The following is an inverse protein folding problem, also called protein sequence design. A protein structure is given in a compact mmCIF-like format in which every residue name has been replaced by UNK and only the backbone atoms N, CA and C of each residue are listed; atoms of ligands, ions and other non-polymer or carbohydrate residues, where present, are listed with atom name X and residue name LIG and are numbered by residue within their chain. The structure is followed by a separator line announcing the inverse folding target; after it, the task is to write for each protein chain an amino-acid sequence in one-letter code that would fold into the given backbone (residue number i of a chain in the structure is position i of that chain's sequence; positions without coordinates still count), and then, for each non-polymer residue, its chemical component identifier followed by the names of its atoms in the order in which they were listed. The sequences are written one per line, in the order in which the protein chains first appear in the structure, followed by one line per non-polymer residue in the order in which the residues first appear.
data_IF_418065931520
#
_entry.id   IF_418065931520
#
_cell.length_a   1.000
_cell.length_b   1.000
_cell.length_c   1.000
_cell.angle_alpha   90.00
_cell.angle_beta   90.00
_cell.angle_gamma   90.00
#
_symmetry.space_group_name_H-M   'P 1'
#
loop_
_entity.id
_entity.type
_entity.pdbx_description
1 polymer ?
#
# COMPACT_ATOMS: atom_id res chain seq x y z
N UNK A 1 -11.79 -46.39 22.34
CA UNK A 1 -11.91 -46.17 21.29
C UNK A 1 -13.68 -46.92 21.07
N UNK A 2 -14.72 -46.50 20.75
CA UNK A 2 -15.72 -46.99 19.78
C UNK A 2 -15.60 -46.75 18.21
N UNK A 3 -16.48 -47.71 17.56
CA UNK A 3 -16.72 -47.83 15.96
C UNK A 3 -17.95 -47.36 15.86
N UNK A 4 -18.11 -45.93 15.13
CA UNK A 4 -18.91 -45.25 14.39
C UNK A 4 -19.23 -45.52 13.37
N UNK A 5 -20.05 -44.82 12.88
CA UNK A 5 -20.97 -45.11 11.55
C UNK A 5 -20.79 -43.71 10.71
N UNK A 6 -19.57 -43.34 10.02
CA UNK A 6 -19.97 -41.50 9.43
C UNK A 6 -21.06 -41.48 9.23
N UNK A 7 -21.98 -40.43 9.35
CA UNK A 7 -23.43 -39.78 8.85
C UNK A 7 -22.88 -39.79 7.43
N UNK A 8 -21.86 -38.92 6.59
CA UNK A 8 -21.98 -38.85 5.59
C UNK A 8 -21.22 -39.77 4.27
N UNK A 9 -20.62 -40.75 4.73
CA UNK A 9 -20.36 -41.59 3.95
C UNK A 9 -20.64 -43.41 4.08
N UNK A 10 -21.02 -43.29 5.59
CA UNK A 10 -21.34 -44.53 6.00
C UNK A 10 -20.20 -45.54 6.10
N UNK A 11 -19.14 -45.40 6.39
CA UNK A 11 -18.07 -46.30 6.75
C UNK A 11 -17.84 -45.89 8.42
N UNK A 12 -17.45 -47.03 8.41
CA UNK A 12 -17.02 -47.28 10.03
C UNK A 12 -15.55 -46.32 10.04
N UNK A 13 -15.69 -45.91 11.33
CA UNK A 13 -14.36 -45.43 11.87
C UNK A 13 -14.30 -45.52 13.51
N UNK A 14 -13.29 -45.41 13.97
CA UNK A 14 -12.77 -45.46 15.75
C UNK A 14 -12.72 -43.88 15.92
N UNK A 15 -13.32 -44.05 16.81
CA UNK A 15 -13.27 -42.31 17.89
C UNK A 15 -13.54 -42.71 19.66
N UNK A 16 -12.52 -41.72 19.82
CA UNK A 16 -12.77 -41.48 21.49
C UNK A 16 -13.17 -40.50 21.46
N UNK A 17 -13.85 -39.91 20.46
CA UNK A 17 -14.54 -38.38 20.78
C UNK A 17 -15.98 -38.70 20.38
N UNK A 18 -16.90 -37.67 20.30
CA UNK A 18 -18.52 -37.58 20.02
C UNK A 18 -18.68 -37.35 18.35
N UNK A 19 -17.40 -37.80 17.91
CA UNK A 19 -17.54 -37.25 16.71
C UNK A 19 -18.61 -37.82 15.58
N UNK A 20 -19.08 -37.66 15.21
CA UNK A 20 -20.25 -37.60 13.90
C UNK A 20 -20.11 -37.84 12.65
N UNK A 21 -18.97 -37.64 12.08
CA UNK A 21 -18.26 -37.98 10.77
C UNK A 21 -16.76 -38.80 10.57
N UNK A 22 -16.86 -39.57 9.75
CA UNK A 22 -14.90 -39.20 9.58
C UNK A 22 -13.98 -38.54 9.03
N UNK A 23 -12.51 -38.77 9.63
CA UNK A 23 -11.79 -37.73 9.23
C UNK A 23 -11.81 -37.13 8.00
N UNK A 24 -12.07 -37.85 7.08
CA UNK A 24 -11.86 -37.20 5.19
C UNK A 24 -13.30 -36.51 5.02
N UNK A 25 -14.53 -36.87 5.73
CA UNK A 25 -15.87 -36.33 5.76
C UNK A 25 -15.52 -35.35 6.34
N UNK A 26 -15.37 -35.25 7.46
CA UNK A 26 -14.88 -33.90 8.06
C UNK A 26 -14.10 -32.65 7.77
N UNK A 27 -12.98 -33.24 7.21
CA UNK A 27 -12.15 -32.25 6.54
C UNK A 27 -12.63 -31.66 5.85
N UNK A 28 -13.40 -32.27 4.63
CA UNK A 28 -14.22 -31.53 2.76
C UNK A 28 -14.93 -30.85 3.96
N UNK A 29 -15.89 -31.37 4.56
CA UNK A 29 -17.02 -30.31 5.32
C UNK A 29 -16.06 -28.84 6.09
N UNK A 30 -14.79 -29.02 6.57
CA UNK A 30 -13.84 -27.69 6.74
C UNK A 30 -13.80 -27.07 5.44
N UNK A 31 -13.21 -27.53 4.72
CA UNK A 31 -12.49 -27.10 3.45
C UNK A 31 -14.04 -26.71 2.73
N UNK A 32 -15.13 -27.15 2.64
CA UNK A 32 -16.19 -26.33 1.36
C UNK A 32 -16.73 -25.56 2.78
N UNK A 33 -16.65 -25.01 4.02
CA UNK A 33 -17.45 -23.99 4.46
C UNK A 33 -16.21 -22.93 4.67
N UNK A 34 -14.83 -23.36 4.46
CA UNK A 34 -13.89 -21.88 4.45
C UNK A 34 -14.09 -21.70 2.98
N UNK A 35 -14.48 -22.18 2.05
CA UNK A 35 -14.64 -21.86 1.01
C UNK A 35 -15.96 -21.14 0.52
N UNK A 36 -17.19 -21.39 1.11
CA UNK A 36 -18.77 -20.87 1.46
C UNK A 36 -18.03 -19.40 1.87
N UNK A 37 -17.13 -19.25 3.26
CA UNK A 37 -16.57 -18.23 3.47
C UNK A 37 -16.08 -17.09 2.78
N UNK A 38 -14.90 -17.59 2.34
CA UNK A 38 -14.11 -16.90 1.28
C UNK A 38 -14.97 -16.18 0.42
N UNK A 39 -16.02 -17.05 -0.14
CA UNK A 39 -17.02 -16.35 -1.46
C UNK A 39 -17.95 -15.00 -0.53
N UNK A 40 -18.33 -15.61 0.47
CA UNK A 40 -19.17 -14.51 1.09
C UNK A 40 -18.53 -13.26 1.63
N UNK A 41 -16.96 -13.42 1.91
CA UNK A 41 -16.00 -12.52 2.22
C UNK A 41 -15.94 -11.43 1.29
N UNK A 42 -15.65 -12.08 0.30
CA UNK A 42 -15.16 -11.43 -1.18
C UNK A 42 -16.52 -10.88 -1.79
N UNK A 43 -18.08 -11.35 -1.84
CA UNK A 43 -18.94 -10.47 -2.15
C UNK A 43 -19.04 -9.36 -1.08
N UNK A 44 -18.80 -9.75 -0.16
CA UNK A 44 -19.10 -8.01 0.62
C UNK A 44 -18.36 -7.39 0.27
N UNK A 45 -16.85 -7.82 -0.10
CA UNK A 45 -15.90 -6.85 -0.38
C UNK A 45 -16.23 -6.26 -1.59
N UNK A 46 -16.59 -6.86 -2.67
CA UNK A 46 -17.05 -6.34 -3.97
C UNK A 46 -17.89 -5.27 -3.78
N UNK A 47 -19.11 -5.64 -2.72
CA UNK A 47 -20.23 -4.26 -2.85
C UNK A 47 -20.24 -2.95 -2.12
N UNK A 48 -18.94 -3.70 -0.96
CA UNK A 48 -18.19 -2.01 -0.46
C UNK A 48 -17.65 -1.26 -1.23
N UNK A 49 -16.68 -1.94 -2.10
CA UNK A 49 -16.26 -1.59 -3.26
C UNK A 49 -17.33 -0.53 -3.80
N UNK A 50 -17.79 -1.21 -4.39
CA UNK A 50 -18.85 -0.51 -5.38
C UNK A 50 -19.59 0.72 -4.76
N UNK A 51 -19.72 0.99 -3.52
CA UNK A 51 -20.51 1.69 -2.73
C UNK A 51 -20.17 2.91 -2.56
N UNK A 52 -18.27 2.51 -2.19
CA UNK A 52 -17.05 3.48 -2.43
C UNK A 52 -16.31 4.07 -3.73
N UNK A 53 -16.71 3.55 -4.57
CA UNK A 53 -16.61 3.77 -6.37
C UNK A 53 -17.86 4.76 -6.33
N UNK A 54 -19.05 4.65 -5.98
CA UNK A 54 -20.38 5.32 -6.23
C UNK A 54 -20.28 6.97 -5.30
N UNK A 55 -19.64 6.53 -4.36
CA UNK A 55 -19.73 7.61 -3.36
C UNK A 55 -18.78 8.71 -4.11
N UNK A 56 -17.47 8.18 -4.20
CA UNK A 56 -16.00 8.81 -4.80
C UNK A 56 -16.46 9.63 -6.22
N UNK A 57 -17.16 9.00 -7.11
CA UNK A 57 -17.97 9.43 -8.05
C UNK A 57 -19.03 10.85 -7.89
N UNK A 58 -20.09 10.83 -6.51
CA UNK A 58 -20.41 11.58 -6.42
C UNK A 58 -19.78 12.31 -5.64
N UNK A 59 -18.79 12.46 -4.82
CA UNK A 59 -17.98 13.54 -4.68
C UNK A 59 -17.27 14.06 -5.60
N UNK A 60 -16.61 13.36 -7.10
CA UNK A 60 -16.22 14.01 -8.01
C UNK A 60 -16.91 14.48 -8.50
N UNK A 61 -18.53 14.52 -8.97
CA UNK A 61 -19.18 14.96 -9.26
C UNK A 61 -19.96 16.57 -8.57
N UNK A 62 -20.05 16.43 -7.59
CA UNK A 62 -20.35 17.33 -6.81
C UNK A 62 -19.30 18.76 -6.36
N UNK A 63 -18.14 18.16 -6.58
CA UNK A 63 -16.72 19.31 -6.90
C UNK A 63 -17.18 20.11 -8.08
N UNK A 64 -17.33 21.76 -7.20
CA UNK A 64 -17.30 22.71 -8.48
C UNK A 64 -16.22 22.90 -8.51
N UNK A 65 -15.47 23.65 -9.44
CA UNK A 65 -14.12 24.22 -9.53
C UNK A 65 -14.16 25.34 -9.14
N UNK A 66 -13.39 25.89 -7.98
CA UNK A 66 -14.20 27.76 -7.73
C UNK A 66 -13.36 28.40 -8.78
N UNK A 67 -14.16 29.00 -9.84
CA UNK A 67 -13.52 29.92 -10.51
C UNK A 67 -13.50 31.06 -9.95
N UNK A 68 -11.99 31.10 -9.49
CA UNK A 68 -11.55 33.04 -8.93
C UNK A 68 -11.93 33.64 -10.54
N UNK A 69 -13.14 34.35 -10.05
CA UNK A 69 -13.58 35.90 -10.55
C UNK A 69 -12.27 36.66 -10.47
N UNK A 70 -11.97 37.51 -11.82
CA UNK A 70 -10.93 37.99 -11.59
C UNK A 70 -9.05 37.60 -11.56
N UNK A 71 -9.38 36.85 -11.60
CA UNK A 71 -7.71 36.99 -11.98
C UNK A 71 -7.13 36.60 -13.88
N UNK A 72 -6.05 37.31 -13.45
CA UNK A 72 -5.51 37.43 -14.95
C UNK A 72 -4.24 36.74 -14.46
N UNK A 73 -3.96 35.20 -15.03
CA UNK A 73 -2.56 34.76 -14.88
C UNK A 73 -1.65 35.48 -15.71
N UNK A 74 -0.45 35.66 -15.64
CA UNK A 74 0.64 36.23 -16.18
C UNK A 74 1.97 35.06 -15.69
N UNK A 75 3.32 35.66 -16.34
CA UNK A 75 4.26 34.96 -16.59
C UNK A 75 4.67 34.68 -15.36
N UNK A 76 4.36 35.82 -14.25
CA UNK A 76 4.93 35.51 -12.75
C UNK A 76 4.00 34.87 -11.74
N UNK A 77 3.55 34.30 -12.12
CA UNK A 77 2.57 33.14 -11.29
C UNK A 77 3.25 31.28 -11.59
N UNK A 78 2.66 31.56 -9.97
CA UNK A 78 3.10 29.67 -9.31
C UNK A 78 2.16 29.62 -9.36
N UNK A 79 1.88 28.32 -9.84
CA UNK A 79 0.55 27.23 -9.71
C UNK A 79 1.31 26.15 -9.40
N UNK A 80 0.49 25.68 -7.98
CA UNK A 80 0.84 24.69 -7.29
C UNK A 80 -0.40 23.18 -7.76
N UNK A 81 0.21 22.20 -8.00
CA UNK A 81 -0.89 21.29 -8.58
C UNK A 81 -0.86 20.26 -7.94
N UNK A 82 -1.86 19.68 -7.26
CA UNK A 82 -2.14 18.32 -7.21
C UNK A 82 -3.14 17.80 -7.78
N UNK A 83 -3.14 16.06 -7.51
CA UNK A 83 -4.18 15.05 -8.17
C UNK A 83 -5.21 15.33 -8.08
N UNK A 84 -5.81 16.29 -7.69
CA UNK A 84 -7.18 16.80 -8.24
C UNK A 84 -7.16 17.31 -9.39
N UNK A 85 -5.97 18.14 -10.00
CA UNK A 85 -5.72 18.47 -11.62
C UNK A 85 -5.76 17.53 -12.47
N UNK A 86 -4.99 16.12 -12.13
CA UNK A 86 -5.34 14.49 -12.63
C UNK A 86 -6.22 14.30 -13.25
N UNK A 87 -7.51 13.95 -11.91
CA UNK A 87 -9.17 13.92 -11.90
C UNK A 87 -9.87 14.82 -12.84
N UNK A 88 -9.84 16.25 -12.86
CA UNK A 88 -10.56 16.98 -13.21
C UNK A 88 -10.99 16.97 -14.92
N UNK A 89 -9.34 15.93 -15.52
CA UNK A 89 -9.14 15.84 -16.63
C UNK A 89 -9.54 14.31 -17.06
N UNK A 90 -10.11 14.13 -15.81
CA UNK A 90 -10.59 12.52 -16.09
C UNK A 90 -9.62 11.49 -16.20
N UNK A 91 -8.15 11.57 -15.31
CA UNK A 91 -7.41 10.43 -15.41
C UNK A 91 -7.57 9.97 -14.69
N UNK A 92 -7.06 8.79 -14.70
CA UNK A 92 -7.52 7.51 -13.30
C UNK A 92 -6.14 7.60 -12.47
N UNK A 93 -6.05 8.36 -11.71
CA UNK A 93 -5.12 9.34 -11.20
C UNK A 93 -4.99 8.66 -9.30
N UNK A 94 -6.11 8.38 -9.17
CA UNK A 94 -6.40 8.06 -7.78
C UNK A 94 -5.64 6.81 -7.35
N UNK A 95 -5.65 6.71 -5.66
CA UNK A 95 -5.16 4.94 -5.13
C UNK A 95 -6.13 4.43 -5.04
N UNK A 96 -7.35 4.78 -5.36
CA UNK A 96 -8.22 4.01 -5.21
C UNK A 96 -8.12 2.86 -6.84
N UNK A 97 -8.05 4.25 -7.61
CA UNK A 97 -7.37 3.17 -9.18
C UNK A 97 -6.12 2.33 -8.92
N UNK A 98 -5.03 3.21 -8.48
CA UNK A 98 -3.83 1.78 -8.81
C UNK A 98 -4.09 0.24 -8.00
N UNK A 99 -5.03 0.78 -6.61
CA UNK A 99 -5.53 -0.72 -6.10
C UNK A 99 -6.17 -1.35 -7.05
N UNK A 100 -7.39 -0.78 -8.01
CA UNK A 100 -7.83 -1.99 -8.57
C UNK A 100 -6.88 -1.92 -10.17
N UNK A 101 -6.25 -1.43 -10.44
CA UNK A 101 -4.97 -1.71 -11.40
C UNK A 101 -4.41 -2.96 -11.11
N UNK A 102 -3.89 -3.47 -9.55
CA UNK A 102 -2.95 -4.31 -9.32
C UNK A 102 -3.81 -5.57 -9.00
N UNK A 103 -5.24 -5.64 -9.62
CA UNK A 103 -5.85 -7.31 -9.92
C UNK A 103 -5.53 -8.25 -8.53
N UNK A 104 -6.77 -9.18 -8.69
CA UNK A 104 -7.14 -9.91 -8.11
C UNK A 104 -5.81 -11.03 -7.29
N UNK A 105 -4.71 -11.47 -8.63
CA UNK A 105 -3.76 -12.20 -8.09
C UNK A 105 -2.42 -11.59 -7.64
N UNK A 106 -2.82 -10.17 -7.45
CA UNK A 106 -1.23 -9.74 -6.93
C UNK A 106 -1.05 -9.44 -5.34
N UNK A 107 -0.38 -10.03 -5.17
CA UNK A 107 0.46 -10.30 -3.85
C UNK A 107 0.48 -9.33 -3.22
N UNK A 108 0.50 -7.72 -3.62
CA UNK A 108 0.93 -7.00 -3.02
C UNK A 108 -0.16 -6.47 -2.59
N UNK A 109 -1.38 -6.23 -2.95
CA UNK A 109 -2.32 -5.88 -2.09
C UNK A 109 -2.84 -6.32 -0.81
N UNK A 110 -2.30 -7.98 -0.85
CA UNK A 110 -2.32 -8.18 0.64
C UNK A 110 -1.35 -8.20 1.29
N UNK A 111 -0.06 -7.82 1.11
CA UNK A 111 0.30 -7.42 1.79
C UNK A 111 1.24 -6.08 2.36
N UNK A 112 0.14 -5.30 1.68
CA UNK A 112 -0.29 -4.11 2.02
C UNK A 112 -1.53 -4.21 3.35
N UNK A 113 -2.34 -4.99 2.82
CA UNK A 113 -3.69 -5.40 3.61
C UNK A 113 -2.51 -6.13 5.37
N UNK A 114 -2.15 -6.78 5.06
CA UNK A 114 -1.62 -7.16 6.67
C UNK A 114 -0.54 -6.37 7.00
N UNK A 115 0.06 -5.32 6.33
CA UNK A 115 1.42 -4.78 6.81
C UNK A 115 0.86 -3.79 7.60
N UNK A 116 0.11 -3.20 6.82
CA UNK A 116 -0.31 -1.58 7.24
C UNK A 116 -1.71 -1.65 8.06
N UNK A 117 -1.48 -0.79 9.26
CA UNK A 117 -3.05 -0.94 10.42
C UNK A 117 -4.08 0.22 9.65
N UNK A 118 -3.68 1.39 8.92
CA UNK A 118 -4.78 2.24 8.51
C UNK A 118 -6.19 1.09 8.49
N UNK A 119 -6.98 2.17 8.60
CA UNK A 119 -8.58 1.88 8.13
C UNK A 119 -8.52 1.29 6.90
N UNK A 120 -8.49 2.78 5.94
CA UNK A 120 -8.68 2.60 4.62
C UNK A 120 -6.94 3.03 3.95
N UNK A 121 -6.58 2.26 3.76
CA UNK A 121 -5.17 2.52 3.37
C UNK A 121 -5.28 3.37 2.40
N UNK A 122 -6.14 3.32 0.99
CA UNK A 122 -6.56 3.40 -0.27
C UNK A 122 -7.02 5.02 -0.16
N UNK A 123 -7.30 5.83 0.87
CA UNK A 123 -8.07 7.06 0.91
C UNK A 123 -7.02 8.19 1.21
N UNK A 124 -5.79 7.49 2.12
CA UNK A 124 -4.50 8.42 2.53
C UNK A 124 -3.19 7.59 1.90
N UNK A 125 -2.99 7.26 0.84
CA UNK A 125 -2.21 5.92 0.73
C UNK A 125 -0.68 6.21 1.20
N UNK A 126 -0.62 7.56 0.99
CA UNK A 126 0.71 8.03 1.29
C UNK A 126 1.08 7.76 2.88
N UNK A 127 -0.22 8.57 4.02
CA UNK A 127 0.19 8.12 4.97
C UNK A 127 0.08 7.25 5.62
N UNK A 128 -0.89 5.89 5.18
CA UNK A 128 -0.81 4.80 5.40
C UNK A 128 0.35 3.84 5.01
N UNK A 129 0.98 4.40 4.07
CA UNK A 129 2.27 3.44 3.89
C UNK A 129 3.02 3.96 5.99
N UNK A 130 3.47 4.96 6.24
CA UNK A 130 3.38 5.08 7.36
C UNK A 130 3.20 4.36 9.05
N UNK A 131 1.92 3.73 8.97
CA UNK A 131 1.31 3.09 9.79
C UNK A 131 1.30 1.41 9.67
N UNK A 132 2.64 1.19 9.65
CA UNK A 132 2.93 -0.09 9.89
C UNK A 132 2.84 -0.72 11.02
N UNK A 133 1.80 -1.99 11.00
CA UNK A 133 1.93 -3.34 11.89
C UNK A 133 2.90 -3.70 12.72
N UNK A 134 3.24 -2.88 13.69
CA UNK A 134 4.51 -2.90 14.62
C UNK A 134 4.03 -4.11 15.34
N UNK A 135 3.17 -4.08 16.22
CA UNK A 135 2.60 -5.73 16.71
C UNK A 135 2.63 -6.81 16.30
N UNK A 136 1.93 -6.44 14.85
CA UNK A 136 2.12 -8.06 14.15
C UNK A 136 3.52 -8.22 13.56
N UNK A 137 4.28 -7.30 13.08
CA UNK A 137 5.75 -7.45 13.14
C UNK A 137 6.66 -8.26 13.89
N UNK A 138 6.80 -7.23 15.05
CA UNK A 138 7.65 -7.14 16.21
C UNK A 138 7.04 -8.92 17.36
N UNK A 139 5.83 -8.46 17.27
CA UNK A 139 5.26 -9.75 18.13
C UNK A 139 6.00 -10.80 18.01
N UNK A 140 6.44 -11.53 18.81
CA UNK A 140 7.16 -13.18 19.11
C UNK A 140 5.50 -14.02 18.04
N UNK A 141 4.37 -13.23 18.16
CA UNK A 141 3.64 -14.12 17.54
C UNK A 141 3.24 -14.19 16.12
N UNK A 142 3.81 -13.44 15.63
CA UNK A 142 3.51 -14.21 13.98
C UNK A 142 4.65 -15.45 13.72
N UNK A 143 5.70 -14.77 14.43
CA UNK A 143 7.10 -16.17 14.00
C UNK A 143 6.85 -17.40 14.74
N UNK A 144 6.01 -17.20 15.76
CA UNK A 144 5.99 -18.69 16.97
C UNK A 144 5.14 -19.19 15.93
N UNK A 145 4.02 -18.36 15.10
CA UNK A 145 2.76 -19.00 14.49
C UNK A 145 3.70 -19.79 13.66
N UNK A 146 4.03 -18.99 12.82
CA UNK A 146 4.68 -19.80 11.50
C UNK A 146 5.73 -21.37 11.92
N UNK A 147 6.39 -20.78 13.34
CA UNK A 147 7.38 -21.77 14.02
C UNK A 147 6.44 -23.13 14.13
N UNK A 148 4.76 -22.99 15.02
CA UNK A 148 4.37 -23.63 15.05
C UNK A 148 3.72 -24.41 14.39
N UNK A 149 3.23 -23.86 12.76
CA UNK A 149 2.67 -24.49 11.77
C UNK A 149 3.78 -25.20 10.46
N UNK A 150 4.99 -25.10 11.14
CA UNK A 150 6.05 -25.63 10.46
C UNK A 150 6.53 -26.72 11.62
N UNK A 151 6.25 -27.08 12.27
CA UNK A 151 6.12 -28.07 13.44
C UNK A 151 7.58 -27.52 13.87
N UNK A 152 7.92 -26.26 14.45
CA UNK A 152 9.44 -26.20 14.78
C UNK A 152 9.60 -26.79 16.21
N UNK A 153 8.64 -26.55 17.31
CA UNK A 153 7.94 -27.22 18.34
C UNK A 153 7.71 -28.50 18.21
N UNK A 154 7.88 -29.45 17.28
CA UNK A 154 6.88 -30.62 17.61
C UNK A 154 8.36 -31.67 17.50
N UNK A 155 9.71 -30.93 17.28
CA UNK A 155 11.10 -31.46 17.39
C UNK A 155 11.48 -31.26 18.52
N UNK A 156 12.22 -32.20 19.48
CA UNK A 156 13.08 -31.95 20.83
C UNK A 156 14.75 -30.54 20.29
N UNK A 157 15.23 -30.96 18.86
CA UNK A 157 16.08 -30.09 18.31
C UNK A 157 15.24 -28.76 17.38
N UNK A 158 14.07 -28.54 17.65
CA UNK A 158 13.71 -28.03 16.25
C UNK A 158 14.55 -27.59 14.96
N UNK A 159 14.21 -28.49 13.48
CA UNK A 159 14.43 -28.78 12.39
C UNK A 159 15.32 -27.08 12.71
N UNK A 160 16.41 -27.21 11.59
CA UNK A 160 16.80 -25.93 10.68
C UNK A 160 16.24 -25.78 9.73
N UNK A 161 15.46 -26.43 8.80
CA UNK A 161 14.74 -26.18 7.91
C UNK A 161 13.18 -25.44 8.27
N UNK A 162 12.47 -26.15 9.14
CA UNK A 162 11.71 -25.39 9.58
C UNK A 162 11.95 -24.09 10.10
N UNK A 163 12.54 -23.68 10.92
CA UNK A 163 12.96 -22.56 11.30
C UNK A 163 13.53 -21.36 9.78
N UNK A 164 14.01 -21.70 9.32
CA UNK A 164 14.10 -20.78 8.18
C UNK A 164 12.30 -20.35 6.80
N UNK A 165 11.85 -21.19 7.14
CA UNK A 165 10.94 -21.49 6.32
C UNK A 165 10.06 -20.36 7.19
N UNK A 166 9.78 -20.73 8.53
CA UNK A 166 9.16 -19.81 9.64
C UNK A 166 9.40 -18.24 9.51
N UNK A 167 10.99 -18.31 9.26
CA UNK A 167 11.41 -16.98 9.05
C UNK A 167 11.06 -15.85 7.77
N UNK A 168 11.41 -17.07 7.01
CA UNK A 168 10.95 -16.86 5.60
C UNK A 168 9.76 -16.45 4.88
N UNK A 169 8.65 -16.78 5.67
CA UNK A 169 7.02 -16.60 5.39
C UNK A 169 6.70 -15.52 6.82
N UNK A 170 7.34 -15.03 7.50
CA UNK A 170 7.45 -14.23 8.77
C UNK A 170 7.76 -12.49 7.54
N UNK A 171 9.11 -12.54 6.76
CA UNK A 171 9.08 -11.97 6.78
C UNK A 171 9.02 -11.39 4.97
N UNK A 172 8.11 -12.53 4.77
CA UNK A 172 7.77 -12.51 3.03
C UNK A 172 6.63 -11.13 2.63
N UNK A 173 5.78 -10.57 3.07
CA UNK A 173 4.97 -9.59 3.30
C UNK A 173 5.59 -8.23 3.19
N UNK A 174 6.78 -7.91 3.97
CA UNK A 174 7.61 -6.55 4.03
C UNK A 174 8.71 -6.95 2.56
N UNK A 175 9.03 -7.96 2.78
CA UNK A 175 10.23 -7.93 1.34
C UNK A 175 9.47 -7.97 0.25
N UNK A 176 8.10 -8.24 -0.04
CA UNK A 176 7.64 -8.01 -1.29
C UNK A 176 7.21 -7.19 -1.32
N UNK A 177 6.91 -5.82 -0.47
CA UNK A 177 6.33 -4.23 -0.13
C UNK A 177 8.06 -3.57 -0.56
N UNK A 178 9.10 -3.72 -0.27
CA UNK A 178 10.43 -3.57 -0.12
C UNK A 178 10.35 -3.71 -1.86
N UNK A 179 10.22 -4.54 -2.46
CA UNK A 179 10.59 -5.26 -4.05
C UNK A 179 9.76 -4.92 -4.76
N UNK A 180 8.89 -4.72 -4.43
CA UNK A 180 7.71 -4.84 -5.98
C UNK A 180 6.73 -3.36 -5.52
N UNK A 181 6.46 -2.58 -4.66
CA UNK A 181 5.63 -1.70 -4.08
C UNK A 181 6.39 -0.51 -5.45
N UNK A 182 7.36 -0.42 -5.39
CA UNK A 182 7.87 1.04 -6.35
C UNK A 182 7.81 0.53 -7.39
N UNK A 183 8.39 -0.73 -8.15
CA UNK A 183 8.26 -0.69 -9.71
C UNK A 183 6.58 -1.17 -9.96
N UNK A 184 5.70 -1.44 -9.28
CA UNK A 184 4.52 -1.69 -9.57
C UNK A 184 3.66 -0.63 -9.51
N UNK A 185 3.56 0.55 -8.52
CA UNK A 185 3.18 2.09 -8.72
C UNK A 185 3.90 2.60 -9.89
N UNK A 186 5.17 2.25 -10.75
CA UNK A 186 5.86 3.51 -11.35
C UNK A 186 4.91 2.80 -13.10
N UNK A 187 4.97 1.54 -13.01
CA UNK A 187 4.16 0.75 -13.95
C UNK A 187 2.70 1.37 -13.99
N UNK A 188 2.03 1.54 -13.36
CA UNK A 188 0.98 2.23 -13.40
C UNK A 188 0.56 3.55 -13.05
N UNK A 189 1.77 4.58 -12.85
CA UNK A 189 1.37 6.11 -13.12
C UNK A 189 2.10 5.70 -14.84
N UNK A 190 3.45 5.33 -15.20
CA UNK A 190 3.11 5.34 -16.87
C UNK A 190 2.23 4.45 -17.81
N UNK A 191 1.41 3.71 -17.44
CA UNK A 191 0.05 3.34 -17.78
C UNK A 191 -1.27 4.45 -17.91
N UNK A 192 -1.03 5.78 -17.17
CA UNK A 192 -2.22 6.66 -16.47
C UNK A 192 -2.04 7.65 -18.31
N UNK A 193 -3.67 7.57 -19.07
CA UNK A 193 -3.76 8.50 -19.97
C UNK A 193 -4.82 9.35 -19.73
N UNK A 194 -4.89 10.76 -20.35
CA UNK A 194 -5.74 11.82 -20.25
C UNK A 194 -7.26 10.82 -20.70
N UNK A 195 -8.24 11.50 -19.99
CA UNK A 195 -9.88 11.02 -20.21
C UNK A 195 -10.52 12.12 -20.85
N UNK A 196 -9.59 13.03 -21.20
CA UNK A 196 -10.62 14.27 -21.96
C UNK A 196 -9.75 15.14 -22.24
N UNK A 197 -9.59 16.06 -23.69
CA UNK A 197 -9.22 16.74 -24.59
C UNK A 197 -9.67 17.90 -23.68
N UNK A 198 -10.96 18.42 -22.71
CA UNK A 198 -10.99 19.37 -22.42
C UNK A 198 -9.76 19.89 -21.91
N UNK A 199 -10.12 22.03 -21.62
CA UNK A 199 -9.23 21.89 -20.98
C UNK A 199 -10.01 22.92 -20.06
N UNK A 200 -10.73 23.02 -18.82
CA UNK A 200 -11.27 23.98 -18.63
C UNK A 200 -10.66 25.24 -17.30
N UNK A 201 -9.06 24.85 -17.41
CA UNK A 201 -8.50 25.56 -16.66
C UNK A 201 -7.83 26.27 -18.19
N UNK A 202 -8.27 26.69 -19.18
CA UNK A 202 -7.86 27.22 -20.13
C UNK A 202 -8.37 29.60 -19.80
N UNK A 203 -7.27 29.82 -20.16
CA UNK A 203 -7.27 31.20 -19.65
C UNK A 203 -7.19 31.28 -17.75
N UNK A 204 -6.79 30.29 -17.36
CA UNK A 204 -6.35 30.47 -16.07
C UNK A 204 -4.84 29.96 -15.86
N UNK A 205 -4.49 29.05 -16.79
CA UNK A 205 -2.75 28.88 -16.78
C UNK A 205 -2.08 29.82 -18.01
N UNK A 206 -0.97 30.73 -17.40
CA UNK A 206 -0.31 30.92 -18.27
C UNK A 206 1.05 30.14 -18.87
N UNK A 207 1.02 30.04 -20.14
CA UNK A 207 2.06 28.83 -20.19
C UNK A 207 3.60 29.25 -20.15
N UNK A 208 3.78 30.73 -19.60
CA UNK A 208 4.96 31.46 -19.08
C UNK A 208 5.48 30.69 -17.68
N UNK A 209 4.21 30.78 -17.09
CA UNK A 209 4.17 30.71 -15.36
C UNK A 209 5.06 29.46 -15.35
N UNK A 210 5.12 29.30 -13.79
CA UNK A 210 5.64 28.19 -13.00
C UNK A 210 4.87 27.28 -12.12
N UNK A 211 5.08 26.19 -12.57
CA UNK A 211 4.47 24.98 -11.71
C UNK A 211 5.11 24.16 -10.74
N UNK A 212 4.77 24.40 -9.80
CA UNK A 212 4.86 23.20 -8.81
C UNK A 212 3.92 21.89 -8.96
N UNK A 213 4.32 20.61 -9.38
CA UNK A 213 3.42 19.35 -9.54
C UNK A 213 3.91 18.32 -8.79
N UNK A 214 2.96 18.59 -7.44
CA UNK A 214 2.82 17.22 -6.78
C UNK A 214 2.49 15.58 -7.59
N UNK A 215 1.96 15.87 -8.96
CA UNK A 215 1.46 14.80 -9.63
C UNK A 215 2.67 14.28 -10.89
N UNK A 216 3.05 12.94 -10.55
CA UNK A 216 3.81 12.10 -11.61
C UNK A 216 3.50 12.12 -12.97
N UNK A 217 2.70 12.76 -13.31
CA UNK A 217 2.11 13.03 -14.87
C UNK A 217 2.20 14.60 -15.25
N UNK A 218 2.83 14.47 -16.85
CA UNK A 218 3.24 15.55 -17.36
C UNK A 218 1.75 16.38 -17.97
N UNK A 219 0.86 15.92 -17.71
CA UNK A 219 -0.66 16.72 -18.74
C UNK A 219 -0.56 18.41 -18.21
N UNK A 220 -0.23 18.88 -17.65
CA UNK A 220 -0.49 20.38 -17.29
C UNK A 220 0.80 20.88 -18.41
N UNK A 221 1.49 20.10 -18.60
CA UNK A 221 2.40 20.47 -19.93
C UNK A 221 1.71 20.50 -21.00
N UNK A 222 1.64 19.03 -21.52
CA UNK A 222 0.37 18.73 -22.59
C UNK A 222 -0.55 19.33 -23.12
N UNK A 223 -1.46 19.67 -21.76
CA UNK A 223 -2.86 20.39 -22.05
C UNK A 223 -2.88 21.98 -22.06
N UNK A 224 -2.12 22.66 -21.57
CA UNK A 224 -1.62 24.12 -21.00
C UNK A 224 -0.27 24.63 -21.76
N UNK A 225 0.66 23.75 -22.46
CA UNK A 225 2.18 24.28 -22.62
C UNK A 225 2.87 25.27 -21.69
N UNK A 226 2.54 24.59 -20.82
CA UNK A 226 3.64 24.68 -19.96
C UNK A 226 4.79 24.49 -20.06
N UNK A 227 5.89 24.90 -19.58
CA UNK A 227 7.41 24.62 -20.19
C UNK A 227 8.52 24.76 -18.38
N UNK A 228 7.94 25.46 -17.36
CA UNK A 228 8.55 25.42 -16.33
C UNK A 228 7.76 24.88 -15.27
N UNK A 229 8.03 23.40 -15.33
CA UNK A 229 7.70 22.07 -14.58
C UNK A 229 8.74 22.08 -13.10
N UNK A 230 8.10 21.86 -12.03
CA UNK A 230 8.84 21.37 -11.31
C UNK A 230 7.94 20.30 -10.57
N UNK A 231 8.46 19.23 -10.53
CA UNK A 231 7.91 17.52 -10.39
C UNK A 231 8.62 17.61 -8.58
N UNK A 232 7.87 17.48 -8.04
CA UNK A 232 8.14 17.12 -6.44
C UNK A 232 8.55 15.87 -6.17
N UNK A 233 7.18 14.78 -6.46
CA UNK A 233 7.34 13.84 -6.47
C UNK A 233 8.44 12.67 -7.60
N UNK A 234 8.59 13.69 -8.75
CA UNK A 234 9.26 13.07 -9.69
C UNK A 234 7.89 12.83 -10.64
N UNK A 235 8.70 12.19 -11.58
CA UNK A 235 7.21 12.32 -13.28
C UNK A 235 8.16 11.17 -13.90
N UNK A 236 7.02 10.77 -14.53
CA UNK A 236 6.67 9.46 -15.50
C UNK A 236 7.93 9.22 -16.85
N UNK A 237 8.28 10.68 -17.06
CA UNK A 237 9.11 11.39 -18.55
C UNK A 237 10.26 10.93 -17.59
N UNK A 238 10.79 11.20 -16.60
CA UNK A 238 12.37 11.06 -15.83
C UNK A 238 12.39 9.37 -15.68
N UNK A 239 13.56 8.39 -15.93
CA UNK A 239 13.98 7.23 -15.75
C UNK A 239 14.34 7.39 -14.32
N UNK A 240 13.89 8.93 -13.59
CA UNK A 240 14.68 8.78 -11.94
C UNK A 240 13.10 8.33 -11.15
N UNK A 241 13.78 7.42 -9.49
CA UNK A 241 13.15 6.66 -8.90
C UNK A 241 12.07 7.55 -8.59
N UNK A 242 10.12 7.51 -8.60
CA UNK A 242 9.27 8.07 -8.31
C UNK A 242 9.34 8.47 -6.55
N UNK A 243 9.44 9.56 -6.08
CA UNK A 243 9.04 9.82 -4.72
C UNK A 243 7.66 8.81 -3.99
N UNK A 244 7.40 7.93 -3.76
CA UNK A 244 6.04 7.28 -3.30
C UNK A 244 6.67 7.23 -1.72
N UNK A 245 5.82 7.84 -0.44
CA UNK A 245 6.24 7.01 0.91
C UNK A 245 5.17 7.79 1.82
N UNK A 246 5.49 8.15 2.51
CA UNK A 246 5.33 8.60 3.82
C UNK A 246 6.48 9.70 4.52
N UNK A 247 5.42 10.42 5.35
CA UNK A 247 6.43 11.28 6.28
C UNK A 247 7.41 10.73 6.67
N UNK A 248 8.64 11.61 7.57
CA UNK A 248 9.41 10.85 8.15
C UNK A 248 9.40 10.42 9.62
N UNK A 249 9.89 9.47 10.47
CA UNK A 249 9.25 9.34 11.68
C UNK A 249 8.68 8.31 12.10
N UNK A 250 8.03 7.67 10.80
CA UNK A 250 7.11 6.66 11.17
C UNK A 250 7.45 5.23 11.54
N UNK A 251 8.94 5.30 11.70
CA UNK A 251 9.96 4.24 12.13
C UNK A 251 10.57 4.02 13.40
N UNK A 252 10.82 5.31 13.51
CA UNK A 252 11.22 6.20 14.91
C UNK A 252 11.97 4.78 16.52
N UNK A 253 10.36 4.51 16.64
CA UNK A 253 9.81 3.72 17.27
C UNK A 253 10.44 2.64 17.88
N UNK A 254 11.04 1.79 16.38
CA UNK A 254 11.20 0.58 16.14
C UNK A 254 12.42 -0.44 16.93
N UNK A 255 13.58 0.44 17.34
CA UNK A 255 14.84 -0.38 18.04
C UNK A 255 14.10 -0.39 19.45
N UNK A 256 13.43 -1.39 19.19
CA UNK A 256 13.18 -2.01 21.00
C UNK A 256 14.47 -3.49 20.95
N UNK A 257 15.50 -3.00 21.83
CA UNK A 257 16.43 -3.69 22.20
C UNK A 257 16.62 -4.96 22.37
N UNK A 258 17.23 -5.56 21.70
CA UNK A 258 17.68 -6.99 22.09
C UNK A 258 17.79 -7.20 23.70
N UNK A 259 16.74 -8.09 24.34
CA UNK A 259 17.42 -8.59 25.51
C UNK A 259 18.00 -10.04 25.07
N UNK A 260 19.11 -9.68 26.02
CA UNK A 260 19.48 -10.94 26.10
C UNK A 260 19.38 -12.50 26.20
N UNK A 261 19.32 -12.88 25.15
CA UNK A 261 18.44 -14.32 24.59
C UNK A 261 18.99 -15.48 26.46
N UNK A 262 17.78 -16.06 26.30
CA UNK A 262 17.66 -16.94 27.84
C UNK A 262 18.26 -18.28 27.69
N UNK A 263 18.30 -18.81 26.36
CA UNK A 263 18.11 -19.93 25.71
C UNK A 263 18.51 -19.77 24.27
N UNK A 264 19.44 -21.03 23.71
CA UNK A 264 19.23 -21.47 22.33
C UNK A 264 18.00 -20.94 21.69
N UNK A 265 17.05 -21.30 21.61
CA UNK A 265 15.32 -21.25 20.65
C UNK A 265 15.70 -19.72 20.88
N UNK A 266 15.46 -18.98 22.21
CA UNK A 266 15.44 -17.49 22.03
C UNK A 266 16.15 -16.75 21.16
N UNK A 267 17.88 -17.23 21.67
CA UNK A 267 18.46 -16.34 20.22
C UNK A 267 18.13 -16.79 18.89
N UNK A 268 17.57 -18.15 18.99
CA UNK A 268 17.14 -18.32 16.94
C UNK A 268 15.84 -17.17 16.87
N UNK A 269 14.85 -16.54 17.83
CA UNK A 269 14.04 -16.20 17.27
C UNK A 269 14.61 -15.11 17.48
N UNK A 270 15.42 -14.51 18.30
CA UNK A 270 15.76 -13.10 17.97
C UNK A 270 16.76 -12.80 16.87
N UNK A 271 17.31 -13.28 16.39
CA UNK A 271 17.98 -13.62 15.16
C UNK A 271 16.79 -13.32 13.95
N UNK A 272 15.53 -14.23 14.11
CA UNK A 272 15.01 -13.76 13.33
C UNK A 272 13.76 -12.69 13.27
N UNK A 273 13.89 -12.47 14.11
CA UNK A 273 13.21 -10.47 14.60
C UNK A 273 14.02 -9.66 14.22
N UNK A 274 15.33 -9.53 14.09
CA UNK A 274 16.70 -8.97 13.64
C UNK A 274 16.30 -8.80 11.97
N UNK A 275 16.26 -9.88 11.60
CA UNK A 275 15.86 -10.17 10.04
C UNK A 275 14.70 -9.19 9.97
N UNK A 276 13.58 -9.40 10.57
CA UNK A 276 12.31 -8.73 10.04
C UNK A 276 12.35 -7.25 10.28
N UNK A 277 13.04 -6.29 11.26
CA UNK A 277 13.45 -5.54 12.16
C UNK A 277 14.38 -4.60 10.71
N UNK A 278 15.33 -5.08 10.01
CA UNK A 278 15.85 -4.91 8.96
C UNK A 278 15.23 -4.61 7.89
N UNK A 279 14.49 -5.19 7.33
CA UNK A 279 13.66 -5.19 5.90
C UNK A 279 12.60 -4.12 6.78
N UNK A 280 12.20 -3.79 7.61
CA UNK A 280 11.68 -2.69 8.34
C UNK A 280 12.21 -1.46 7.83
N UNK A 281 13.41 -1.31 8.37
CA UNK A 281 14.39 -0.21 8.40
C UNK A 281 14.98 0.01 7.01
N UNK A 282 14.89 -0.96 6.26
CA UNK A 282 14.84 -0.72 4.61
C UNK A 282 13.43 -0.37 3.97
N UNK A 283 12.26 -0.75 4.22
CA UNK A 283 11.11 -0.23 3.67
C UNK A 283 10.93 1.37 4.20
N UNK A 284 11.41 1.44 5.93
CA UNK A 284 11.10 2.88 5.85
C UNK A 284 12.03 3.98 5.28
N UNK A 285 13.29 3.33 4.61
CA UNK A 285 14.60 4.57 4.08
C UNK A 285 14.17 4.22 2.96
N UNK A 286 13.42 3.51 1.88
CA UNK A 286 12.81 3.68 1.17
C UNK A 286 11.80 3.57 0.50
N UNK A 287 11.22 4.45 1.23
CA UNK A 287 10.12 5.15 1.32
C UNK A 287 9.45 6.34 2.01
N UNK A 288 10.29 6.90 3.11
CA UNK A 288 10.41 7.91 3.63
C UNK A 288 10.36 8.77 2.20
N UNK A 289 9.49 10.07 2.71
CA UNK A 289 9.39 11.11 1.64
C UNK A 289 9.93 12.64 2.40
N UNK A 290 11.25 13.20 1.62
CA UNK A 290 12.02 14.20 1.89
C UNK A 290 11.14 15.09 1.16
N UNK A 291 10.23 15.58 1.06
CA UNK A 291 9.54 16.68 0.03
C UNK A 291 9.93 17.85 0.77
N UNK A 292 9.81 18.65 1.87
CA UNK A 292 10.44 19.48 2.76
C UNK A 292 11.63 20.24 2.06
N UNK A 293 12.56 19.22 1.90
CA UNK A 293 14.13 19.36 1.38
C UNK A 293 13.79 19.71 0.14
N UNK A 294 12.78 19.38 -0.68
CA UNK A 294 12.64 19.82 -2.11
C UNK A 294 12.31 20.91 -2.69
N UNK A 295 10.94 21.35 -1.33
CA UNK A 295 10.49 22.20 -1.54
C UNK A 295 11.46 23.61 -1.33
N UNK A 296 12.34 23.32 0.45
CA UNK A 296 13.29 24.14 0.39
C UNK A 296 13.88 24.82 -0.17
N UNK A 297 14.49 23.82 -1.24
CA UNK A 297 15.36 23.98 -2.46
C UNK A 297 14.92 24.77 -3.21
N UNK A 298 13.70 25.02 -3.99
CA UNK A 298 13.20 25.69 -4.85
C UNK A 298 12.47 26.96 -4.34
N UNK A 299 12.33 27.02 -3.02
CA UNK A 299 11.97 28.57 -2.19
C UNK A 299 13.18 29.13 -2.55
N UNK A 300 14.44 28.68 -1.54
CA UNK A 300 15.82 29.13 -1.58
C UNK A 300 16.25 29.97 -3.33
N UNK A 301 15.78 29.06 -4.22
CA UNK A 301 16.54 29.17 -5.62
C UNK A 301 15.80 30.35 -6.07
N UNK A 302 14.60 30.49 -5.10
CA UNK A 302 13.14 31.84 -5.73
C UNK A 302 13.60 32.74 -5.76
N UNK A 303 14.47 33.39 -4.59
CA UNK A 303 14.87 34.60 -3.84
C UNK A 303 14.42 35.97 -4.75
N UNK A 304 14.43 35.47 -5.84
CA UNK A 304 13.74 36.69 -6.86
C UNK A 304 12.77 36.59 -7.28
N UNK A 305 11.75 35.91 -6.72
CA UNK A 305 10.12 35.81 -6.62
C UNK A 305 9.67 36.80 -6.49
N UNK A 306 8.86 37.59 -6.57
CA UNK A 306 7.67 38.45 -6.25
C UNK A 306 6.27 37.35 -7.02
N UNK A 307 6.61 36.48 -6.56
CA UNK A 307 5.61 35.49 -7.62
C UNK A 307 4.30 35.24 -6.62
N UNK A 308 2.81 35.79 -7.55
CA UNK A 308 1.71 35.48 -6.62
C UNK A 308 1.44 34.45 -6.60
N UNK A 309 1.10 33.55 -5.56
CA UNK A 309 1.40 32.02 -4.91
C UNK A 309 -0.28 31.75 -5.34
N UNK A 310 -0.73 30.83 -6.12
CA UNK A 310 -2.11 30.54 -6.45
C UNK A 310 -2.23 28.58 -6.20
N UNK A 311 -2.68 28.70 -5.55
CA UNK A 311 -3.22 26.95 -5.46
C UNK A 311 -4.42 26.38 -6.43
N UNK A 312 -4.19 25.82 -6.92
CA UNK A 312 -5.70 25.51 -7.94
C UNK A 312 -5.23 23.89 -7.71
#
# INVERSE_FOLDING_TARGET
MEIKICKTCGKQFLSEANYSYCRICSKKWHEEQAKIKEQAENLKWQEQRKQERELFKSEVQAYKPILMKNVTPSAHTLYIIGNGFDLMHRVPSSYYNFRDGLGKSNGLQYDLDTVLTAEDIWADFENALGTLNLDLMGSRNILNMWLDDFGFYDDEDGGAAEFYMAVEAAAAPIANLVNNLQPTFRRWIESLELGTDDRPLIGLIHPQGKVLNFNYTEFIETMYGVKDVCYIHGSRKKKKKLILGHKPGAAEDFHERSRKPRNYRQAVIDVAQDNVFDLVGQYDKELTKNSQEIIKTIVISSKDWHARIRLL
#
